data_IF_258516045256
#
_entry.id   IF_258516045256
#
_cell.length_a   1.000
_cell.length_b   1.000
_cell.length_c   1.000
_cell.angle_alpha   90.00
_cell.angle_beta   90.00
_cell.angle_gamma   90.00
#
_symmetry.space_group_name_H-M   'P 1'
#
loop_
_entity.id
_entity.type
_entity.pdbx_description
1 polymer ?
#
# COMPACT_ATOMS: atom_id res chain seq x y z
N UNK A 1 28.48 10.11 21.66
CA UNK A 1 26.92 9.87 21.45
C UNK A 1 27.02 8.86 19.74
N UNK A 2 26.52 7.71 20.01
CA UNK A 2 26.27 6.94 18.85
C UNK A 2 25.40 7.73 17.82
N UNK A 3 25.64 8.19 16.71
CA UNK A 3 24.41 8.39 15.96
C UNK A 3 24.27 7.48 15.04
N UNK A 4 23.13 7.48 14.85
CA UNK A 4 22.70 6.45 13.72
C UNK A 4 21.77 7.20 12.93
N UNK A 5 22.05 6.75 11.13
CA UNK A 5 21.33 7.34 10.17
C UNK A 5 20.91 6.65 9.15
N UNK A 6 19.80 7.11 8.45
CA UNK A 6 19.32 6.14 7.34
C UNK A 6 19.27 6.74 6.12
N UNK A 7 19.36 6.01 5.42
CA UNK A 7 20.61 5.96 3.73
C UNK A 7 19.27 6.40 3.10
N UNK A 8 19.38 7.35 1.66
CA UNK A 8 18.18 6.75 1.33
C UNK A 8 17.24 6.24 0.88
N UNK A 9 15.90 6.54 1.01
CA UNK A 9 14.85 5.47 0.93
C UNK A 9 14.94 4.27 1.62
N UNK A 10 15.30 4.49 3.06
CA UNK A 10 15.40 3.81 4.51
C UNK A 10 15.83 2.37 4.24
N UNK A 11 16.87 2.43 3.13
CA UNK A 11 17.07 0.92 2.70
C UNK A 11 18.23 0.16 3.59
N UNK A 12 19.25 0.97 4.63
CA UNK A 12 20.35 0.75 5.30
C UNK A 12 19.97 1.85 6.89
N UNK A 13 20.43 1.34 7.66
CA UNK A 13 20.78 2.04 8.99
C UNK A 13 22.09 1.90 9.41
N UNK A 14 22.82 3.14 9.36
CA UNK A 14 24.06 3.15 9.76
C UNK A 14 24.39 3.57 11.04
N UNK A 15 25.23 3.21 11.69
CA UNK A 15 25.64 3.77 13.15
C UNK A 15 27.52 4.03 13.19
N UNK A 16 27.39 5.38 13.58
CA UNK A 16 29.40 5.58 13.79
C UNK A 16 29.21 5.49 14.92
N UNK A 17 30.19 4.38 15.54
CA UNK A 17 30.82 4.31 17.14
C UNK A 17 32.17 4.35 16.75
N UNK A 18 32.81 4.75 17.86
CA UNK A 18 34.56 5.51 17.96
C UNK A 18 35.06 4.39 17.43
N UNK A 19 35.08 3.42 17.87
CA UNK A 19 35.59 1.57 17.95
C UNK A 19 35.78 1.64 16.43
N UNK A 20 34.56 0.84 15.48
CA UNK A 20 34.45 0.00 14.36
C UNK A 20 34.36 1.71 13.32
N UNK A 21 34.15 2.57 13.43
CA UNK A 21 33.89 3.87 12.65
C UNK A 21 32.36 3.64 12.06
N UNK A 22 32.60 3.71 10.82
CA UNK A 22 30.75 3.59 10.67
C UNK A 22 30.28 1.78 10.25
N UNK A 23 29.36 1.82 10.37
CA UNK A 23 28.84 0.27 10.34
C UNK A 23 27.35 0.51 9.59
N UNK A 24 27.30 -0.35 8.95
CA UNK A 24 25.70 -0.30 8.01
C UNK A 24 25.18 -1.48 7.76
N UNK A 25 24.00 -1.24 8.25
CA UNK A 25 22.54 -2.77 8.28
C UNK A 25 22.17 -2.46 7.29
N UNK A 26 21.66 -3.53 6.59
CA UNK A 26 19.96 -3.41 6.36
C UNK A 26 19.02 -3.34 7.10
N UNK A 27 18.15 -2.19 6.22
CA UNK A 27 17.08 -1.46 6.99
C UNK A 27 15.51 -1.22 6.14
N UNK A 28 14.39 -1.42 6.48
CA UNK A 28 13.14 -0.72 5.68
C UNK A 28 12.44 -0.12 6.93
N UNK A 29 11.99 1.05 6.44
CA UNK A 29 10.58 1.20 7.31
C UNK A 29 9.93 0.14 7.65
N UNK A 30 8.98 -0.15 9.00
CA UNK A 30 7.94 -0.97 9.63
C UNK A 30 6.39 -0.39 8.87
N UNK A 31 5.41 -1.08 8.55
CA UNK A 31 4.24 -1.29 7.93
C UNK A 31 3.68 0.20 8.86
N UNK A 32 2.84 0.99 8.45
CA UNK A 32 2.30 1.93 8.46
C UNK A 32 3.38 3.45 8.60
N UNK A 33 4.44 2.95 8.54
CA UNK A 33 5.54 4.46 8.35
C UNK A 33 6.26 4.49 6.51
N UNK A 34 5.98 5.98 6.41
CA UNK A 34 6.62 5.82 5.29
C UNK A 34 8.58 6.26 5.25
N UNK A 35 8.89 6.31 4.72
CA UNK A 35 10.36 7.05 4.40
C UNK A 35 10.87 8.20 4.57
N UNK A 36 10.40 9.59 5.00
CA UNK A 36 10.71 10.74 4.20
C UNK A 36 11.59 11.46 5.05
N UNK A 37 11.74 12.75 4.76
CA UNK A 37 13.29 13.81 5.61
C UNK A 37 11.68 14.91 6.16
N UNK A 38 12.00 14.83 7.21
CA UNK A 38 11.39 15.72 8.51
C UNK A 38 12.25 16.50 9.34
N UNK A 39 11.85 18.09 9.07
CA UNK A 39 13.68 18.55 9.86
C UNK A 39 14.66 18.42 9.76
N UNK A 40 14.88 18.23 8.06
CA UNK A 40 16.89 17.69 7.91
C UNK A 40 16.94 16.17 7.68
N UNK A 41 16.02 14.95 8.97
CA UNK A 41 16.68 14.13 9.76
C UNK A 41 14.99 13.15 8.62
N UNK A 42 16.37 12.36 8.05
CA UNK A 42 15.82 11.02 7.29
C UNK A 42 15.51 9.97 8.11
N UNK A 43 14.04 9.32 8.45
CA UNK A 43 14.12 8.17 9.59
C UNK A 43 12.42 8.37 8.71
N UNK A 44 12.21 6.71 9.52
CA UNK A 44 10.49 6.13 9.30
C UNK A 44 9.86 7.01 9.56
N UNK A 45 8.99 7.83 9.42
CA UNK A 45 8.03 8.74 9.77
C UNK A 45 6.29 7.67 9.82
N UNK A 46 5.53 8.05 10.80
CA UNK A 46 4.23 7.75 10.53
C UNK A 46 3.77 8.23 9.07
N UNK A 47 3.03 6.93 8.18
CA UNK A 47 2.00 7.55 7.22
C UNK A 47 1.15 8.53 7.42
N UNK A 48 0.73 9.59 6.82
CA UNK A 48 -0.32 10.64 6.56
C UNK A 48 -1.57 10.09 6.87
N UNK A 49 -1.59 9.47 5.92
CA UNK A 49 -2.83 8.44 5.44
C UNK A 49 -2.35 6.93 5.09
N UNK A 50 -3.20 5.91 6.11
CA UNK A 50 -3.15 5.10 6.02
C UNK A 50 -4.19 4.18 6.06
N UNK A 51 -4.65 3.20 4.91
CA UNK A 51 -5.37 2.38 5.30
C UNK A 51 -5.00 0.95 4.85
N UNK A 52 -5.56 0.01 5.53
CA UNK A 52 -5.29 -1.35 5.77
C UNK A 52 -6.06 -2.46 5.58
N UNK A 53 -5.95 -3.36 5.10
CA UNK A 53 -6.85 -5.01 4.68
C UNK A 53 -5.93 -5.84 5.77
N UNK A 54 -6.59 -6.26 6.62
CA UNK A 54 -6.42 -7.55 7.14
C UNK A 54 -6.38 -8.50 6.41
N UNK A 55 -6.44 -10.01 7.08
CA UNK A 55 -6.32 -11.01 6.45
C UNK A 55 -8.17 -11.60 6.80
N UNK A 56 -8.43 -11.16 8.19
CA UNK A 56 -9.43 -11.58 8.26
C UNK A 56 -10.92 -10.50 7.47
N UNK A 57 -10.57 -9.80 5.95
CA UNK A 57 -10.93 -8.48 5.79
C UNK A 57 -11.62 -7.80 5.86
N UNK A 58 -10.88 -7.40 7.60
CA UNK A 58 -11.57 -6.40 8.10
C UNK A 58 -10.53 -5.19 7.02
N UNK A 59 -11.36 -3.81 6.78
CA UNK A 59 -10.74 -2.63 6.23
C UNK A 59 -10.63 -1.62 7.24
N UNK A 60 -9.91 -1.01 7.29
CA UNK A 60 -9.25 0.65 7.86
C UNK A 60 -9.35 1.29 6.65
N UNK A 61 -10.05 2.29 6.87
CA UNK A 61 -10.18 3.62 5.81
C UNK A 61 -9.17 4.24 5.92
N UNK A 62 -8.60 5.70 5.49
CA UNK A 62 -7.59 6.45 5.92
C UNK A 62 -7.81 7.51 6.59
N UNK A 63 -9.40 7.56 6.77
CA UNK A 63 -9.85 8.67 7.95
C UNK A 63 -10.56 7.68 9.49
N UNK A 64 -9.76 6.26 9.29
CA UNK A 64 -10.39 5.21 10.36
C UNK A 64 -11.50 4.73 10.39
N UNK A 65 -12.45 5.09 9.45
CA UNK A 65 -13.72 4.35 9.41
C UNK A 65 -13.25 2.55 9.19
N UNK A 66 -14.13 1.72 10.09
CA UNK A 66 -14.36 0.45 9.99
C UNK A 66 -15.06 -0.05 8.74
N UNK A 67 -14.79 -1.30 7.98
CA UNK A 67 -15.83 -2.04 7.15
C UNK A 67 -14.98 -3.47 7.18
N UNK A 68 -15.98 -4.43 6.35
CA UNK A 68 -15.95 -5.61 6.31
C UNK A 68 -15.94 -6.50 4.84
N UNK A 69 -15.13 -7.07 4.05
CA UNK A 69 -15.35 -7.50 3.23
C UNK A 69 -15.76 -8.55 2.93
N UNK A 70 -17.18 -9.36 2.94
CA UNK A 70 -17.85 -10.26 3.32
C UNK A 70 -17.48 -11.32 2.26
N UNK A 71 -17.42 -11.08 1.07
CA UNK A 71 -17.85 -11.94 -0.48
C UNK A 71 -16.33 -12.15 -0.67
N UNK A 72 -15.87 -13.24 -1.46
CA UNK A 72 -14.48 -13.36 -2.23
C UNK A 72 -14.87 -12.11 -3.76
N UNK A 73 -13.66 -12.07 -4.19
CA UNK A 73 -13.49 -11.07 -5.27
C UNK A 73 -12.41 -10.09 -5.22
N UNK A 74 -12.46 -9.27 -5.96
CA UNK A 74 -11.34 -7.98 -6.68
C UNK A 74 -12.38 -7.02 -6.59
N UNK A 75 -11.47 -6.39 -5.39
CA UNK A 75 -12.18 -4.92 -5.14
C UNK A 75 -10.76 -3.78 -5.57
N UNK A 76 -11.11 -3.07 -5.54
CA UNK A 76 -10.86 -1.41 -5.93
C UNK A 76 -10.69 -0.59 -4.27
N UNK A 77 -9.17 -0.65 -3.86
CA UNK A 77 -9.15 -0.39 -2.62
C UNK A 77 -8.82 1.11 -2.47
N UNK A 78 -7.83 1.91 -3.23
CA UNK A 78 -7.80 3.23 -3.40
C UNK A 78 -7.25 3.80 -5.01
N UNK A 79 -7.58 4.75 -5.40
CA UNK A 79 -7.06 5.06 -6.51
C UNK A 79 -7.59 6.53 -6.77
N UNK A 80 -6.87 7.50 -7.28
CA UNK A 80 -6.72 9.23 -7.53
C UNK A 80 -7.94 9.08 -8.47
N UNK A 81 -8.69 9.72 -7.68
CA UNK A 81 -10.24 10.19 -8.94
C UNK A 81 -9.76 10.32 -9.87
N UNK A 82 -10.96 10.41 -10.98
CA UNK A 82 -10.97 10.57 -11.86
C UNK A 82 -11.18 12.41 -11.89
N UNK A 83 -10.77 12.90 -13.26
CA UNK A 83 -11.39 14.31 -13.20
C UNK A 83 -10.80 15.08 -12.10
N UNK A 84 -10.33 15.27 -11.03
CA UNK A 84 -9.86 16.09 -10.35
C UNK A 84 -7.90 16.65 -10.75
N UNK A 85 -7.71 17.81 -9.92
CA UNK A 85 -6.33 18.29 -10.26
C UNK A 85 -5.50 17.43 -10.00
N UNK A 86 -4.57 17.76 -11.26
CA UNK A 86 -3.20 16.50 -11.42
C UNK A 86 -1.84 17.21 -10.45
N UNK A 87 -2.06 17.15 -9.62
CA UNK A 87 -1.15 17.45 -8.31
C UNK A 87 -0.34 16.01 -7.76
N UNK A 88 -0.83 15.57 -7.82
CA UNK A 88 -0.20 13.90 -7.58
C UNK A 88 0.02 12.81 -9.12
N UNK A 89 0.79 12.10 -8.88
CA UNK A 89 0.49 10.93 -10.25
C UNK A 89 -0.91 10.17 -9.82
N UNK A 90 -1.21 9.41 -10.71
CA UNK A 90 -2.38 8.64 -10.71
C UNK A 90 -1.57 7.33 -10.35
N UNK A 91 -2.78 6.48 -9.90
CA UNK A 91 -2.49 5.22 -9.31
C UNK A 91 -3.80 4.73 -9.26
N UNK A 92 -4.02 3.18 -9.15
CA UNK A 92 -5.38 2.38 -8.72
C UNK A 92 -4.92 1.31 -7.88
N UNK A 93 -4.82 1.19 -6.68
CA UNK A 93 -4.75 -0.51 -5.78
C UNK A 93 -5.98 -1.13 -5.76
N UNK A 94 -5.78 -2.29 -6.55
CA UNK A 94 -6.31 -3.39 -6.51
C UNK A 94 -5.93 -4.60 -5.95
N UNK A 95 -7.02 -5.30 -4.69
CA UNK A 95 -6.77 -6.42 -4.18
C UNK A 95 -7.62 -7.84 -4.67
N UNK A 96 -7.31 -9.03 -4.61
CA UNK A 96 -7.29 -9.81 -4.73
C UNK A 96 -8.18 -10.94 -3.81
N UNK A 97 -9.21 -10.94 -3.15
CA UNK A 97 -9.45 -11.25 -1.84
C UNK A 97 -10.32 -12.61 -2.44
N UNK A 98 -9.78 -13.75 -2.16
CA UNK A 98 -10.07 -15.57 -2.26
C UNK A 98 -10.32 -15.97 -0.94
N UNK A 99 -11.39 -17.12 -0.84
CA UNK A 99 -11.50 -17.87 -0.24
C UNK A 99 -10.89 -19.05 -0.77
N UNK A 100 -9.62 -19.27 0.35
CA UNK A 100 -9.22 -20.87 0.03
C UNK A 100 -9.56 -22.09 0.96
N UNK A 101 -10.19 -23.24 1.15
CA UNK A 101 -10.52 -24.28 1.75
C UNK A 101 -10.95 -23.78 2.84
N UNK A 102 -12.42 -23.17 2.84
CA UNK A 102 -13.11 -23.30 4.11
C UNK A 102 -13.19 -21.68 4.19
N UNK A 103 -13.45 -21.09 5.80
CA UNK A 103 -14.42 -19.65 6.15
C UNK A 103 -13.03 -18.55 5.96
N UNK A 104 -12.19 -18.99 5.64
CA UNK A 104 -11.10 -17.98 6.07
C UNK A 104 -11.10 -17.05 5.00
N UNK A 105 -11.16 -15.98 4.38
CA UNK A 105 -10.60 -15.25 3.12
C UNK A 105 -9.00 -15.04 3.09
N UNK A 106 -8.58 -14.81 2.15
CA UNK A 106 -7.05 -14.51 2.02
C UNK A 106 -6.95 -13.52 0.70
N UNK A 107 -6.01 -12.59 1.30
CA UNK A 107 -5.36 -11.84 0.40
C UNK A 107 -4.24 -12.98 -0.78
N UNK A 108 -4.89 -12.79 -2.15
CA UNK A 108 -3.84 -13.54 -3.22
C UNK A 108 -2.99 -12.52 -3.38
N UNK A 109 -3.29 -11.52 -4.50
CA UNK A 109 -2.16 -10.88 -4.86
C UNK A 109 -2.82 -9.46 -4.72
N UNK A 110 -1.92 -8.12 -5.20
CA UNK A 110 -2.47 -6.90 -5.56
C UNK A 110 -1.84 -6.14 -6.72
N UNK A 111 -2.69 -6.03 -7.28
CA UNK A 111 -2.42 -5.10 -8.73
C UNK A 111 -2.46 -3.63 -8.09
N UNK A 112 -1.57 -3.20 -8.94
CA UNK A 112 -1.30 -1.22 -8.65
C UNK A 112 -1.06 -0.96 -9.80
N UNK A 113 -2.04 -0.12 -10.80
CA UNK A 113 -1.57 0.05 -11.64
C UNK A 113 -1.12 1.59 -11.73
N UNK A 114 -0.45 2.08 -12.65
CA UNK A 114 0.46 3.52 -12.94
C UNK A 114 0.11 3.94 -14.20
N UNK A 115 0.09 5.28 -14.29
CA UNK A 115 0.35 5.94 -15.72
C UNK A 115 0.82 4.90 -16.89
N UNK A 116 2.29 4.47 -16.98
CA UNK A 116 2.86 3.91 -17.74
C UNK A 116 2.96 2.06 -17.26
N UNK A 117 2.52 1.62 -16.34
CA UNK A 117 2.13 0.06 -16.36
C UNK A 117 1.40 -0.64 -14.76
N UNK A 118 1.56 -1.57 -14.47
CA UNK A 118 1.31 -2.97 -13.90
C UNK A 118 2.15 -3.52 -13.17
N UNK A 119 2.09 -2.67 -11.45
CA UNK A 119 2.76 -4.05 -10.81
C UNK A 119 1.93 -5.13 -10.04
N UNK A 120 1.69 -6.07 -10.23
CA UNK A 120 1.38 -7.21 -9.23
C UNK A 120 2.30 -7.70 -8.19
N UNK A 121 1.69 -7.82 -7.12
CA UNK A 121 2.72 -8.25 -5.95
C UNK A 121 1.48 -9.54 -5.28
N UNK A 122 2.59 -10.51 -4.97
CA UNK A 122 1.85 -11.72 -4.35
C UNK A 122 2.54 -12.16 -3.02
N UNK A 123 2.48 -12.55 -1.96
CA UNK A 123 2.73 -13.09 -0.66
C UNK A 123 4.18 -13.95 -1.19
N UNK A 124 3.42 -14.88 -2.13
CA UNK A 124 3.94 -16.37 -1.62
C UNK A 124 4.99 -16.39 -2.79
N UNK A 125 4.33 -15.83 -4.01
CA UNK A 125 5.00 -15.95 -5.65
C UNK A 125 5.83 -14.66 -6.52
N UNK A 126 6.23 -13.40 -5.92
CA UNK A 126 6.98 -12.67 -6.38
C UNK A 126 6.19 -11.62 -6.09
N UNK A 127 6.62 -10.67 -7.51
CA UNK A 127 6.43 -9.50 -7.80
C UNK A 127 6.56 -9.49 -9.50
N UNK A 128 5.65 -8.89 -10.52
CA UNK A 128 5.29 -8.77 -12.08
C UNK A 128 5.27 -7.19 -12.06
N UNK A 129 5.91 -7.16 -13.05
CA UNK A 129 5.45 -5.75 -14.24
C UNK A 129 5.00 -6.04 -15.09
N UNK A 130 4.15 -5.62 -15.98
CA UNK A 130 3.88 -5.69 -17.02
C UNK A 130 3.46 -7.29 -17.27
N UNK A 131 3.49 -7.86 -16.32
CA UNK A 131 3.40 -9.85 -16.70
C UNK A 131 4.30 -10.18 -16.67
N UNK A 132 5.48 -9.78 -16.53
CA UNK A 132 6.86 -10.22 -16.85
C UNK A 132 7.25 -10.30 -15.15
N UNK A 133 7.90 -11.61 -14.81
CA UNK A 133 8.02 -11.78 -13.79
C UNK A 133 9.50 -10.55 -13.16
N UNK A 134 10.05 -10.02 -11.66
CA UNK A 134 11.14 -9.29 -11.98
C UNK A 134 11.83 -9.98 -10.66
N UNK A 135 13.02 -10.18 -10.77
CA UNK A 135 13.90 -10.12 -8.87
C UNK A 135 13.97 -8.75 -8.11
N UNK A 136 14.09 -8.97 -6.96
CA UNK A 136 13.68 -7.74 -6.08
C UNK A 136 15.15 -7.42 -5.35
N UNK A 137 15.41 -6.21 -5.49
CA UNK A 137 14.66 -5.07 -5.31
C UNK A 137 14.81 -4.67 -6.92
N UNK A 138 14.00 -3.83 -7.70
CA UNK A 138 13.63 -3.14 -8.95
C UNK A 138 13.23 -2.01 -9.17
N UNK A 139 13.98 -0.82 -9.63
CA UNK A 139 13.32 -0.02 -10.29
C UNK A 139 12.17 -0.20 -11.34
N UNK A 140 11.27 0.48 -11.59
CA UNK A 140 10.40 -0.46 -12.51
C UNK A 140 9.20 0.99 -13.14
N UNK A 141 8.91 0.88 -14.56
CA UNK A 141 8.26 1.92 -14.81
C UNK A 141 9.20 3.80 -14.56
N UNK A 142 8.52 4.40 -14.94
CA UNK A 142 9.26 5.71 -14.73
C UNK A 142 9.69 6.29 -13.37
N UNK A 143 8.78 5.94 -12.26
CA UNK A 143 8.75 6.02 -10.85
C UNK A 143 8.92 5.73 -10.08
N UNK A 144 8.25 4.13 -10.10
CA UNK A 144 7.79 2.94 -9.39
C UNK A 144 9.40 2.19 -8.64
N UNK A 145 9.20 1.75 -7.90
CA UNK A 145 10.72 0.97 -7.08
C UNK A 145 9.57 -0.14 -6.03
N UNK A 146 9.74 -1.36 -6.40
CA UNK A 146 9.36 -2.65 -5.57
C UNK A 146 10.56 -3.39 -5.03
N UNK A 147 10.32 -3.57 -3.76
CA UNK A 147 11.61 -3.86 -2.75
C UNK A 147 11.00 -5.36 -1.96
N UNK A 148 12.09 -5.74 -1.86
CA UNK A 148 11.78 -6.58 -0.62
C UNK A 148 11.97 -6.52 0.91
N UNK A 149 11.58 -6.05 1.88
CA UNK A 149 12.09 -5.77 3.20
C UNK A 149 13.21 -6.43 3.62
N UNK A 150 14.05 -6.41 4.99
CA UNK A 150 14.45 -7.47 5.68
C UNK A 150 13.02 -8.56 6.50
N UNK A 151 12.42 -8.22 6.91
CA UNK A 151 10.96 -8.43 7.24
C UNK A 151 10.32 -9.93 6.46
N UNK A 152 10.64 -9.59 4.88
CA UNK A 152 10.27 -10.53 3.86
C UNK A 152 9.11 -9.90 3.42
N UNK A 153 8.62 -8.36 3.52
CA UNK A 153 7.73 -8.29 3.09
C UNK A 153 8.09 -7.53 1.70
N UNK A 154 6.96 -7.05 0.97
CA UNK A 154 6.98 -6.34 -0.11
C UNK A 154 6.59 -5.00 0.00
N UNK A 155 7.38 -4.30 -0.73
CA UNK A 155 7.36 -2.73 -0.55
C UNK A 155 6.91 -1.68 -2.08
N UNK A 156 6.07 -1.60 -2.90
CA UNK A 156 5.22 -1.08 -4.02
C UNK A 156 5.30 0.52 -3.87
N UNK A 157 6.52 1.46 -4.10
CA UNK A 157 6.79 2.64 -3.73
C UNK A 157 6.60 3.70 -5.15
N UNK A 158 5.99 4.83 -5.36
CA UNK A 158 5.40 5.34 -6.34
C UNK A 158 6.01 6.54 -5.91
N UNK A 159 6.93 7.34 -6.42
CA UNK A 159 7.98 8.63 -6.33
C UNK A 159 6.34 10.08 -6.29
N UNK A 160 6.35 10.18 -5.24
CA UNK A 160 5.45 11.52 -5.09
C UNK A 160 3.97 11.01 -5.30
N UNK A 161 3.86 9.69 -4.99
CA UNK A 161 2.29 9.08 -4.97
C UNK A 161 2.56 8.33 -3.74
N UNK A 162 1.82 6.55 -4.18
CA UNK A 162 1.61 5.62 -3.50
C UNK A 162 2.56 4.87 -3.09
N UNK A 163 2.44 4.29 -1.70
CA UNK A 163 3.44 3.57 -1.11
C UNK A 163 2.26 2.37 -0.33
N UNK A 164 2.67 1.04 -1.37
CA UNK A 164 1.83 -0.31 -1.30
C UNK A 164 2.87 -1.00 -0.79
N UNK A 165 2.04 -1.74 0.89
CA UNK A 165 3.03 -2.48 1.76
C UNK A 165 1.85 -3.76 1.52
N UNK A 166 3.08 -5.19 1.58
CA UNK A 166 2.23 -6.13 1.35
C UNK A 166 3.33 -7.01 2.59
N UNK A 167 2.46 -7.34 3.73
CA UNK A 167 3.65 -8.15 5.00
C UNK A 167 3.25 -9.56 4.73
N UNK A 168 4.09 -10.26 5.38
CA UNK A 168 4.55 -11.75 5.38
C UNK A 168 3.26 -12.40 5.95
N UNK A 169 2.05 -11.82 6.89
CA UNK A 169 1.15 -12.39 7.38
C UNK A 169 0.29 -12.01 6.32
N UNK A 170 -0.09 -11.55 5.10
CA UNK A 170 -1.16 -11.20 3.92
C UNK A 170 -2.01 -10.06 4.28
N UNK A 171 -1.42 -8.87 5.66
CA UNK A 171 -1.90 -7.36 5.88
C UNK A 171 -1.16 -7.17 4.49
N UNK A 172 -2.23 -5.88 3.72
CA UNK A 172 -2.17 -5.18 2.70
C UNK A 172 -2.41 -3.40 3.59
N UNK A 173 -1.26 -2.70 3.35
CA UNK A 173 -1.03 -1.64 3.81
C UNK A 173 -1.07 -0.58 2.61
N UNK A 174 -2.02 0.38 2.24
CA UNK A 174 -1.90 1.48 1.32
C UNK A 174 -1.66 3.11 2.27
N UNK A 175 -0.40 3.69 1.62
CA UNK A 175 -0.03 5.14 2.12
C UNK A 175 0.49 5.34 1.55
N UNK A 176 0.19 7.31 1.86
CA UNK A 176 -0.29 8.03 1.14
C UNK A 176 0.09 9.61 1.61
N UNK A 177 0.62 10.50 1.40
CA UNK A 177 1.01 11.70 1.85
C UNK A 177 -0.35 12.73 2.27
N UNK A 178 0.35 13.89 2.64
CA UNK A 178 -1.22 15.25 2.78
C UNK A 178 -1.68 15.33 1.85
N UNK A 179 -0.98 15.51 0.76
CA UNK A 179 -0.84 16.42 -0.87
C UNK A 179 -2.21 15.32 -1.51
N UNK A 180 -2.47 14.17 -0.70
CA UNK A 180 -3.74 13.08 -1.54
C UNK A 180 -4.95 13.13 -0.67
N UNK A 181 -5.38 14.47 0.35
CA UNK A 181 -6.63 14.94 0.81
C UNK A 181 -7.53 15.50 0.00
N UNK A 182 -8.67 14.06 -0.09
CA UNK A 182 -9.90 14.63 -0.54
C UNK A 182 -9.65 14.54 -2.14
N UNK A 183 -8.42 13.63 -2.96
CA UNK A 183 -8.11 13.36 -3.98
C UNK A 183 -8.51 11.89 -4.29
N UNK A 184 -8.61 11.27 -3.65
CA UNK A 184 -8.69 9.69 -3.45
C UNK A 184 -10.18 9.12 -3.39
N UNK A 185 -10.42 7.90 -4.09
CA UNK A 185 -11.35 7.59 -4.12
C UNK A 185 -11.44 5.85 -3.99
N UNK A 186 -12.41 4.99 -3.58
CA UNK A 186 -12.24 3.51 -3.61
C UNK A 186 -13.08 3.04 -1.81
N UNK A 187 -12.93 1.75 -1.67
CA UNK A 187 -12.95 1.33 -0.63
C UNK A 187 -12.25 2.08 0.53
N UNK A 188 -10.76 2.51 0.54
CA UNK A 188 -10.33 3.19 1.33
C UNK A 188 -10.94 4.59 2.33
N UNK A 189 -11.92 5.24 1.30
CA UNK A 189 -12.31 6.51 1.48
C UNK A 189 -11.78 7.62 0.44
N UNK A 190 -11.75 8.91 1.42
CA UNK A 190 -11.59 10.06 0.48
C UNK A 190 -10.48 10.70 0.68
N UNK A 191 -9.76 10.33 2.52
CA UNK A 191 -9.03 10.95 2.77
C UNK A 191 -9.20 12.19 2.93
N UNK A 192 -10.22 12.66 4.03
CA UNK A 192 -10.84 14.34 3.80
C UNK A 192 -10.83 14.47 5.64
N UNK A 193 -10.52 13.17 6.07
CA UNK A 193 -10.68 13.61 7.89
C UNK A 193 -12.05 13.31 8.80
N UNK A 194 -13.11 12.90 7.37
CA UNK A 194 -14.43 12.55 8.38
C UNK A 194 -14.62 11.28 8.07
N UNK A 195 -14.33 10.33 8.65
CA UNK A 195 -14.48 8.48 9.08
C UNK A 195 -16.42 8.21 8.56
N UNK A 196 -17.02 9.90 9.28
CA UNK A 196 -18.19 9.17 9.22
C UNK A 196 -18.77 8.79 7.17
N UNK A 197 -18.10 9.38 6.73
CA UNK A 197 -18.45 9.70 4.87
C UNK A 197 -17.90 8.72 4.66
N UNK A 198 -16.77 7.77 4.90
CA UNK A 198 -16.22 7.14 4.23
C UNK A 198 -17.24 5.44 3.85
N UNK A 199 -18.10 5.62 4.69
CA UNK A 199 -19.00 4.34 4.90
C UNK A 199 -20.42 4.66 4.97
N UNK A 200 -20.60 5.85 4.88
CA UNK A 200 -22.07 6.82 4.51
C UNK A 200 -21.94 7.17 3.83
N UNK A 201 -23.44 7.13 2.29
CA UNK A 201 -24.12 7.37 2.68
C UNK A 201 -25.42 5.91 1.26
N UNK A 202 -25.85 5.99 2.27
CA UNK A 202 -27.75 5.75 1.61
C UNK A 202 -28.49 5.19 2.43
N UNK A 203 -29.65 5.52 2.80
CA UNK A 203 -30.58 4.55 3.47
C UNK A 203 -30.63 2.92 2.93
N UNK A 204 -29.99 1.53 4.28
CA UNK A 204 -30.75 0.51 3.71
C UNK A 204 -29.15 -0.09 3.58
N UNK A 205 -28.12 0.12 2.68
CA UNK A 205 -27.22 -0.96 2.80
C UNK A 205 -25.79 -0.38 1.77
N UNK A 206 -24.93 -0.50 2.38
CA UNK A 206 -23.51 -0.65 1.31
C UNK A 206 -22.81 -1.68 1.54
N UNK A 207 -22.95 -2.97 0.87
CA UNK A 207 -21.75 -4.07 0.89
C UNK A 207 -20.76 -3.39 0.35
N UNK A 208 -19.59 -3.79 0.73
CA UNK A 208 -18.19 -3.05 0.32
C UNK A 208 -18.32 -4.00 -1.03
N UNK A 209 -19.14 -4.77 -1.68
CA UNK A 209 -19.45 -5.09 -3.43
C UNK A 209 -19.73 -4.06 -4.25
N UNK A 210 -20.07 -2.25 -3.80
CA UNK A 210 -20.03 -1.52 -4.83
C UNK A 210 -18.49 -1.38 -5.05
N UNK A 211 -17.79 -0.99 -4.42
CA UNK A 211 -15.88 -1.38 -4.93
C UNK A 211 -15.62 -2.38 -5.58
N UNK A 212 -15.99 -3.71 -5.90
CA UNK A 212 -15.98 -4.85 -7.10
C UNK A 212 -15.61 -4.16 -8.15
N UNK A 213 -13.75 -4.33 -8.45
CA UNK A 213 -13.43 -3.62 -9.41
C UNK A 213 -14.07 -4.31 -10.56
N UNK A 214 -14.86 -3.87 -11.39
CA UNK A 214 -16.04 -4.15 -12.61
C UNK A 214 -15.18 -4.53 -14.07
N UNK A 215 -13.72 -4.55 -14.10
CA UNK A 215 -12.88 -4.54 -14.84
C UNK A 215 -12.30 -5.97 -15.12
N UNK A 216 -12.40 -6.59 -13.52
CA UNK A 216 -11.83 -8.20 -13.52
C UNK A 216 -13.01 -8.80 -13.55
N UNK A 217 -13.06 -10.20 -13.43
CA UNK A 217 -13.93 -11.03 -13.78
C UNK A 217 -14.18 -11.17 -12.01
N UNK A 218 -15.52 -12.22 -12.30
CA UNK A 218 -15.53 -12.57 -10.75
C UNK A 218 -15.30 -13.75 -10.45
N UNK A 219 -14.85 -14.11 -9.64
CA UNK A 219 -14.84 -16.06 -9.36
C UNK A 219 -15.95 -17.07 -9.82
N UNK A 220 -15.96 -17.17 -10.81
CA UNK A 220 -16.53 -18.17 -11.17
C UNK A 220 -16.54 -19.43 -10.72
N UNK A 221 -17.89 -19.65 -9.96
CA UNK A 221 -18.56 -21.69 -9.37
C UNK A 221 -18.36 -22.19 -10.24
#
# INVERSE_FOLDING_TARGET
VNTSLMTSGCTKRCICSPRTGLTCHAAGCPSGRVCEIRAGVRDCWPAKGLCSLSMGSNLVTFDGAHSVISSPGVYELSSRCPGLQKTVPWYRVVADVQSCHGNDKVLSKVHIFFQDGIVTVSQSKGAWVNGLRVDLPAQVLTSVSVRRLPDGSVLVHQKAGVQVWLGTDGQLNVMVGDDHVALLCGACGNFDGYPNNDIRQSQGKTPMEKWRAQDFSPCSN
#
